data_IF_928632401854
#
_entry.id   IF_928632401854
#
_cell.length_a   1.000
_cell.length_b   1.000
_cell.length_c   1.000
_cell.angle_alpha   90.00
_cell.angle_beta   90.00
_cell.angle_gamma   90.00
#
_symmetry.space_group_name_H-M   'P 1'
#
loop_
_entity.id
_entity.type
_entity.pdbx_description
1 polymer ?
#
# COMPACT_ATOMS: atom_id res chain seq x y z
N UNK A 1 8.49 -24.47 -37.54
CA UNK A 1 7.82 -23.29 -38.49
C UNK A 1 8.83 -21.71 -37.72
N UNK A 2 9.94 -21.56 -38.41
CA UNK A 2 10.30 -20.72 -38.05
C UNK A 2 9.93 -19.42 -38.81
N UNK A 3 10.00 -17.97 -37.60
CA UNK A 3 9.67 -17.17 -38.04
C UNK A 3 10.34 -15.76 -37.59
N UNK A 4 11.31 -15.05 -38.86
CA UNK A 4 11.94 -14.19 -38.90
C UNK A 4 12.01 -12.96 -37.90
N UNK A 5 13.48 -12.62 -37.23
CA UNK A 5 13.66 -11.40 -36.70
C UNK A 5 14.36 -10.64 -37.68
N UNK A 6 13.77 -9.54 -37.91
CA UNK A 6 14.47 -8.97 -38.51
C UNK A 6 15.97 -8.26 -38.33
N UNK A 7 16.77 -7.87 -38.76
CA UNK A 7 18.12 -7.43 -38.33
C UNK A 7 18.04 -5.52 -38.29
N UNK A 8 17.52 -4.92 -37.23
CA UNK A 8 17.75 -3.65 -37.11
C UNK A 8 18.12 -3.31 -35.89
N UNK A 9 18.59 -3.83 -35.30
CA UNK A 9 19.36 -3.61 -34.16
C UNK A 9 21.18 -3.95 -33.89
N UNK A 10 21.80 -4.07 -35.03
CA UNK A 10 22.82 -4.57 -34.85
C UNK A 10 23.53 -2.91 -35.89
N UNK A 11 22.73 -2.03 -36.51
CA UNK A 11 23.42 -1.26 -36.87
C UNK A 11 23.77 0.05 -35.76
N UNK A 12 22.90 0.35 -34.74
CA UNK A 12 23.34 0.84 -33.78
C UNK A 12 24.46 0.48 -33.20
N UNK A 13 25.46 -0.46 -32.80
CA UNK A 13 25.79 -0.93 -31.64
C UNK A 13 27.22 -0.71 -32.40
N UNK A 14 27.04 -0.68 -33.75
CA UNK A 14 28.26 -0.48 -34.28
C UNK A 14 29.04 0.73 -34.35
N UNK A 15 28.31 1.54 -34.44
CA UNK A 15 28.64 3.33 -34.21
C UNK A 15 28.90 3.39 -32.91
N UNK A 16 28.60 2.88 -31.29
CA UNK A 16 29.13 3.24 -30.32
C UNK A 16 30.22 2.30 -30.25
N UNK A 17 31.30 1.15 -30.61
CA UNK A 17 32.28 0.96 -30.25
C UNK A 17 33.05 1.18 -30.82
N UNK A 18 33.38 1.93 -31.89
CA UNK A 18 33.83 2.79 -32.50
C UNK A 18 34.57 3.89 -31.63
N UNK A 19 33.62 4.47 -30.65
CA UNK A 19 34.07 5.39 -30.08
C UNK A 19 34.80 5.57 -28.54
N UNK A 20 35.29 3.96 -28.59
CA UNK A 20 35.88 3.41 -27.42
C UNK A 20 36.71 3.17 -26.77
N UNK A 21 37.75 3.33 -28.09
CA UNK A 21 39.21 3.10 -28.35
C UNK A 21 40.30 3.92 -28.33
N UNK A 22 39.91 4.76 -27.23
CA UNK A 22 41.28 5.80 -26.53
C UNK A 22 40.15 6.51 -25.07
N UNK A 23 41.51 5.70 -24.28
CA UNK A 23 41.42 6.27 -22.52
C UNK A 23 40.29 6.51 -22.12
N UNK A 24 40.26 5.31 -20.77
CA UNK A 24 40.06 5.10 -19.62
C UNK A 24 38.82 5.43 -19.20
N UNK A 25 37.67 4.71 -18.56
CA UNK A 25 36.33 5.22 -18.34
C UNK A 25 35.92 5.92 -17.63
N UNK A 26 36.55 6.83 -16.85
CA UNK A 26 36.16 7.97 -16.22
C UNK A 26 36.15 9.80 -16.75
N UNK A 27 36.94 9.61 -18.11
CA UNK A 27 36.67 10.96 -18.69
C UNK A 27 35.70 11.41 -19.58
N UNK A 28 34.52 10.29 -19.93
CA UNK A 28 33.71 10.08 -20.92
C UNK A 28 32.59 10.70 -20.15
N UNK A 29 32.05 10.57 -19.58
CA UNK A 29 31.14 11.28 -18.45
C UNK A 29 30.71 12.88 -18.10
N UNK A 30 32.23 13.24 -18.29
CA UNK A 30 32.01 14.48 -17.88
C UNK A 30 32.30 15.44 -19.28
N UNK A 31 32.25 14.93 -20.34
CA UNK A 31 32.22 15.85 -21.79
C UNK A 31 30.89 15.87 -22.42
N UNK A 32 29.88 15.20 -22.33
CA UNK A 32 28.36 15.45 -22.64
C UNK A 32 27.99 16.50 -22.20
N UNK A 33 27.80 16.27 -20.54
CA UNK A 33 27.59 17.64 -20.18
C UNK A 33 27.78 18.67 -19.71
N UNK A 34 28.90 19.39 -20.64
CA UNK A 34 29.61 20.48 -20.47
C UNK A 34 29.01 21.42 -21.43
N UNK A 35 28.46 21.13 -22.31
CA UNK A 35 28.50 21.96 -23.51
C UNK A 35 26.76 22.60 -23.53
N UNK A 36 25.80 22.31 -22.57
CA UNK A 36 24.62 23.18 -22.72
C UNK A 36 24.30 24.43 -21.45
N UNK A 37 26.02 24.20 -20.31
CA UNK A 37 25.29 25.32 -19.31
C UNK A 37 26.11 26.54 -19.29
N UNK A 38 26.00 27.11 -20.74
CA UNK A 38 26.92 28.80 -19.94
C UNK A 38 25.38 29.68 -20.70
N UNK A 39 24.44 29.30 -21.22
CA UNK A 39 23.08 30.53 -20.98
C UNK A 39 21.90 30.41 -20.45
N UNK A 40 21.19 29.92 -19.22
CA UNK A 40 20.30 30.00 -18.77
C UNK A 40 20.64 30.19 -17.44
N UNK A 41 19.91 31.52 -16.76
CA UNK A 41 19.36 32.06 -16.17
C UNK A 41 19.43 31.05 -14.39
N UNK A 42 20.39 31.06 -13.82
CA UNK A 42 20.85 30.22 -12.19
C UNK A 42 19.99 30.06 -11.35
N UNK A 43 18.47 30.54 -11.53
CA UNK A 43 17.61 30.90 -10.57
C UNK A 43 15.93 30.58 -10.39
N UNK A 44 15.80 30.11 -11.68
CA UNK A 44 14.13 29.47 -12.42
C UNK A 44 14.11 27.91 -12.35
N UNK A 45 15.62 27.19 -12.31
CA UNK A 45 15.51 25.52 -12.77
C UNK A 45 15.40 24.64 -11.58
N UNK A 46 15.64 24.81 -10.45
CA UNK A 46 16.12 23.89 -9.51
C UNK A 46 14.26 24.04 -9.00
N UNK A 47 13.77 24.62 -8.85
CA UNK A 47 11.86 24.47 -8.26
C UNK A 47 11.78 23.54 -8.64
N UNK A 48 11.34 23.44 -10.15
CA UNK A 48 10.68 22.29 -10.81
C UNK A 48 10.77 20.95 -10.77
N UNK A 49 12.68 20.78 -9.98
CA UNK A 49 12.96 19.42 -9.35
C UNK A 49 12.72 19.48 -8.63
N UNK A 50 12.71 20.33 -7.53
CA UNK A 50 12.15 20.60 -6.20
C UNK A 50 11.09 19.88 -5.88
N UNK A 51 9.73 20.45 -6.89
CA UNK A 51 8.63 20.32 -7.11
C UNK A 51 8.07 18.37 -7.00
N UNK A 52 8.89 18.52 -8.30
CA UNK A 52 9.24 16.68 -8.51
C UNK A 52 9.53 15.99 -7.70
N UNK A 53 10.28 16.32 -6.91
CA UNK A 53 11.06 15.35 -5.92
C UNK A 53 9.99 14.96 -4.86
N UNK A 54 9.32 16.46 -4.40
CA UNK A 54 8.14 16.66 -3.20
C UNK A 54 7.52 15.88 -3.51
N UNK A 55 6.97 15.57 -4.95
CA UNK A 55 5.73 14.82 -5.67
C UNK A 55 6.54 13.57 -5.49
N UNK A 56 7.33 13.08 -5.84
CA UNK A 56 7.35 11.39 -5.55
C UNK A 56 7.61 10.71 -4.30
N UNK A 57 7.95 11.71 -3.42
CA UNK A 57 8.66 11.34 -1.68
C UNK A 57 7.12 11.46 -1.18
N UNK A 58 6.14 12.30 -2.16
CA UNK A 58 4.66 12.51 -1.34
C UNK A 58 4.14 10.98 -1.45
N UNK A 59 3.94 10.46 -2.92
CA UNK A 59 3.56 9.35 -3.53
C UNK A 59 3.94 8.11 -2.96
N UNK A 60 5.33 8.46 -1.96
CA UNK A 60 6.05 7.50 -1.02
C UNK A 60 5.49 7.42 0.17
N UNK A 61 4.92 8.65 0.55
CA UNK A 61 4.54 8.67 1.95
C UNK A 61 5.04 9.40 2.91
N UNK A 62 6.46 10.21 2.65
CA UNK A 62 7.39 11.04 2.83
C UNK A 62 6.71 12.21 2.95
N UNK A 63 6.84 12.77 4.37
CA UNK A 63 6.48 14.11 4.21
C UNK A 63 7.58 14.75 3.94
N UNK A 64 7.18 15.80 3.15
CA UNK A 64 8.34 17.20 3.02
C UNK A 64 7.97 18.61 3.31
N UNK A 65 8.88 19.34 3.44
CA UNK A 65 8.43 20.44 3.87
C UNK A 65 9.90 21.61 3.49
N UNK A 66 9.47 22.65 2.66
CA UNK A 66 10.69 24.10 3.51
C UNK A 66 10.46 25.48 4.05
N UNK A 67 11.66 24.86 4.84
CA UNK A 67 11.06 26.15 6.21
C UNK A 67 12.43 27.18 5.76
N UNK A 68 11.82 27.85 6.39
CA UNK A 68 13.52 29.40 6.64
C UNK A 68 14.48 29.04 7.79
N UNK A 69 15.43 29.48 7.11
CA UNK A 69 16.20 29.50 8.19
C UNK A 69 16.51 30.75 9.48
N UNK A 70 17.15 30.35 10.52
CA UNK A 70 17.07 28.87 11.17
C UNK A 70 16.25 28.17 11.21
N UNK A 71 16.87 27.02 11.53
CA UNK A 71 16.03 25.64 11.77
C UNK A 71 15.38 25.41 13.03
N UNK A 72 13.61 25.70 13.13
CA UNK A 72 13.17 25.90 14.31
C UNK A 72 11.99 24.08 14.45
N UNK A 73 11.99 23.51 14.81
CA UNK A 73 11.61 22.18 15.05
C UNK A 73 9.79 22.11 14.73
N UNK A 74 9.22 21.89 14.01
CA UNK A 74 7.37 21.56 14.11
C UNK A 74 7.38 20.29 14.47
N UNK A 75 6.06 20.38 14.78
CA UNK A 75 5.61 18.65 15.55
C UNK A 75 4.87 17.95 14.00
N UNK A 76 4.65 18.56 13.36
CA UNK A 76 4.37 18.22 11.81
C UNK A 76 5.95 17.29 10.87
N UNK A 77 6.99 17.59 11.71
CA UNK A 77 8.22 16.69 10.73
C UNK A 77 8.02 15.62 11.42
N UNK A 78 8.08 14.75 12.79
CA UNK A 78 7.76 13.66 13.30
C UNK A 78 6.51 13.10 12.98
N UNK A 79 5.33 13.92 12.75
CA UNK A 79 3.59 13.70 12.80
C UNK A 79 3.20 13.34 14.39
N UNK A 80 4.08 14.59 15.05
CA UNK A 80 3.59 14.39 16.70
C UNK A 80 3.75 13.98 17.76
N UNK A 81 4.91 12.57 16.80
CA UNK A 81 5.21 11.62 18.07
C UNK A 81 5.99 12.32 19.11
N UNK A 82 6.99 13.18 19.30
CA UNK A 82 7.93 13.50 20.27
C UNK A 82 6.72 14.32 21.67
N UNK A 83 6.06 15.33 20.80
CA UNK A 83 5.11 16.16 21.50
C UNK A 83 3.85 15.33 22.20
N UNK A 84 3.64 13.91 21.66
CA UNK A 84 2.81 13.10 22.07
C UNK A 84 3.45 12.43 23.13
N UNK A 85 4.87 11.98 22.92
CA UNK A 85 5.65 11.67 24.76
C UNK A 85 6.06 11.95 25.29
N UNK A 86 6.58 12.97 25.39
CA UNK A 86 6.57 13.98 26.44
C UNK A 86 5.82 15.20 26.76
N UNK A 87 6.13 15.69 27.38
CA UNK A 87 5.33 17.13 28.22
C UNK A 87 6.28 18.62 27.81
N UNK A 88 5.43 19.47 27.55
CA UNK A 88 5.91 20.54 26.95
C UNK A 88 7.57 21.10 27.61
N UNK A 89 7.96 20.40 28.91
CA UNK A 89 9.33 20.89 29.31
C UNK A 89 10.57 19.98 28.58
N UNK A 90 10.05 18.75 28.88
CA UNK A 90 10.80 17.96 28.07
C UNK A 90 11.17 18.52 26.53
N UNK A 91 9.60 18.05 25.83
CA UNK A 91 9.18 18.50 24.54
C UNK A 91 10.60 19.79 23.83
N UNK A 92 10.29 20.71 24.66
CA UNK A 92 11.16 22.04 24.54
C UNK A 92 12.34 22.05 24.38
N UNK A 93 13.04 21.28 25.97
CA UNK A 93 14.13 21.23 26.18
C UNK A 93 14.70 19.96 24.58
N UNK A 94 14.40 19.01 24.39
CA UNK A 94 14.88 18.33 23.16
C UNK A 94 14.68 18.93 21.77
N UNK A 95 13.79 19.71 21.44
CA UNK A 95 13.53 20.25 20.36
C UNK A 95 14.47 21.28 20.28
N UNK A 96 15.31 22.20 21.19
CA UNK A 96 16.18 23.05 21.05
C UNK A 96 17.41 22.71 20.81
N UNK A 97 17.65 21.16 21.57
CA UNK A 97 18.98 20.44 21.17
C UNK A 97 19.28 20.26 19.84
N UNK A 98 18.03 19.51 19.21
CA UNK A 98 18.06 19.14 18.04
C UNK A 98 18.00 20.32 16.69
N UNK A 99 17.15 21.51 17.10
CA UNK A 99 17.65 23.00 16.46
C UNK A 99 19.09 22.77 16.07
N UNK A 100 19.46 23.21 17.42
CA UNK A 100 20.98 23.39 17.34
C UNK A 100 21.59 22.81 16.38
N UNK A 101 21.49 20.87 16.90
CA UNK A 101 22.03 20.18 15.86
C UNK A 101 21.70 20.51 13.97
N UNK A 102 21.22 20.37 13.79
CA UNK A 102 20.13 20.63 12.40
C UNK A 102 21.06 21.85 12.01
N UNK A 103 21.19 23.35 12.69
CA UNK A 103 21.77 24.60 12.45
C UNK A 103 23.46 24.22 12.24
N UNK A 104 23.73 23.59 12.99
CA UNK A 104 25.47 22.71 13.04
C UNK A 104 25.78 22.20 12.20
N UNK A 105 25.26 21.23 11.57
CA UNK A 105 25.37 20.59 10.56
C UNK A 105 24.76 20.43 9.03
N UNK A 106 23.78 21.20 9.05
CA UNK A 106 23.04 21.65 7.52
C UNK A 106 24.17 22.74 6.94
N UNK A 107 24.75 22.44 6.04
CA UNK A 107 26.07 23.24 5.10
C UNK A 107 25.45 23.35 3.66
N UNK A 108 26.16 24.05 3.05
CA UNK A 108 26.15 24.17 1.62
C UNK A 108 26.48 23.28 1.26
N UNK A 109 25.49 22.90 0.04
CA UNK A 109 25.82 21.31 -0.89
C UNK A 109 26.07 20.13 -0.18
N UNK A 110 25.59 20.57 0.73
CA UNK A 110 25.58 19.23 1.97
C UNK A 110 23.70 18.03 1.96
N UNK A 111 24.01 16.96 1.77
CA UNK A 111 22.99 16.34 2.69
C UNK A 111 23.23 15.78 4.10
N UNK A 112 22.08 16.01 4.52
CA UNK A 112 22.55 15.67 6.11
C UNK A 112 21.18 14.89 6.15
N UNK A 113 21.82 13.49 6.64
CA UNK A 113 21.00 12.16 6.87
C UNK A 113 20.62 12.07 8.24
N UNK A 114 19.98 12.31 9.24
CA UNK A 114 19.93 12.09 10.42
C UNK A 114 18.91 10.91 10.63
N UNK A 115 19.62 9.57 11.34
CA UNK A 115 19.27 8.86 12.62
C UNK A 115 18.54 8.78 13.80
N UNK A 116 17.66 9.15 13.99
CA UNK A 116 17.04 8.93 15.85
C UNK A 116 17.16 8.08 16.27
N UNK A 117 16.88 8.22 18.27
CA UNK A 117 16.52 7.05 18.98
C UNK A 117 15.39 6.71 18.49
N UNK A 118 14.45 6.93 17.70
CA UNK A 118 13.29 6.36 17.45
C UNK A 118 13.12 5.43 16.40
N UNK A 119 14.83 5.51 15.95
CA UNK A 119 14.54 4.39 14.35
C UNK A 119 14.10 4.98 13.06
N UNK A 120 14.25 6.57 13.04
CA UNK A 120 13.14 7.34 12.23
C UNK A 120 14.60 8.17 11.44
N UNK A 121 14.43 8.03 10.06
CA UNK A 121 14.95 8.80 9.10
C UNK A 121 14.82 10.51 8.89
N UNK A 122 15.91 11.12 8.39
CA UNK A 122 15.01 12.40 8.06
C UNK A 122 16.79 12.89 7.83
N UNK A 123 16.22 13.96 6.16
CA UNK A 123 16.78 14.31 5.25
C UNK A 123 16.92 15.54 5.29
N UNK A 124 18.21 16.48 5.16
CA UNK A 124 17.94 18.03 5.21
C UNK A 124 18.45 18.07 3.93
N UNK A 125 18.38 19.46 3.66
CA UNK A 125 19.10 20.40 2.69
C UNK A 125 18.88 21.66 2.96
N UNK A 126 20.30 22.09 2.69
CA UNK A 126 19.68 23.81 2.51
C UNK A 126 20.07 23.73 0.68
N UNK A 127 18.76 24.79 0.90
CA UNK A 127 18.69 25.05 -0.45
C UNK A 127 19.79 26.06 -1.55
N UNK A 128 19.90 25.75 -2.38
CA UNK A 128 21.05 27.33 -2.86
C UNK A 128 20.29 28.07 -3.16
N UNK A 129 21.39 29.18 -3.22
CA UNK A 129 21.00 30.70 -2.92
C UNK A 129 19.72 30.84 -2.55
N UNK A 130 19.31 30.24 -1.68
CA UNK A 130 18.26 30.67 -0.33
C UNK A 130 18.63 30.33 1.07
N UNK A 131 17.95 30.59 2.03
CA UNK A 131 18.46 30.73 3.64
C UNK A 131 17.14 29.63 3.63
N UNK A 132 16.47 28.97 3.06
CA UNK A 132 15.59 27.66 3.06
C UNK A 132 16.54 26.62 3.21
N UNK A 133 15.43 25.36 4.11
CA UNK A 133 15.69 24.58 4.04
C UNK A 133 14.50 23.32 3.96
N UNK A 134 15.39 22.55 2.65
CA UNK A 134 14.06 21.28 2.69
C UNK A 134 14.46 20.14 3.90
N UNK A 135 13.38 19.55 4.12
CA UNK A 135 13.37 18.51 5.50
C UNK A 135 12.47 17.44 4.21
N UNK A 136 12.69 16.06 4.16
CA UNK A 136 12.27 14.80 4.10
C UNK A 136 11.89 14.01 5.07
N UNK A 137 10.42 13.29 5.33
CA UNK A 137 10.64 12.69 6.75
C UNK A 137 9.76 12.57 7.37
N UNK A 138 9.06 12.04 8.71
CA UNK A 138 9.83 10.69 9.15
C UNK A 138 9.86 9.62 8.26
N UNK A 139 10.75 8.67 7.84
CA UNK A 139 10.82 7.31 7.44
C UNK A 139 11.59 6.58 8.21
N UNK A 140 12.10 5.12 7.68
CA UNK A 140 12.55 4.02 8.01
C UNK A 140 13.16 3.32 7.34
N UNK A 141 14.22 2.57 7.49
CA UNK A 141 15.04 1.23 6.71
C UNK A 141 14.50 -0.07 7.20
N UNK A 142 14.16 -0.03 8.62
CA UNK A 142 13.97 -0.58 9.25
C UNK A 142 12.71 -1.41 9.49
N UNK A 143 12.52 -2.70 9.43
CA UNK A 143 10.66 -2.62 10.17
C UNK A 143 10.20 -3.13 11.42
N UNK A 144 9.32 -2.79 11.86
CA UNK A 144 8.67 -2.88 13.10
C UNK A 144 7.91 -3.57 13.40
N UNK A 145 8.37 -4.84 14.42
CA UNK A 145 7.89 -5.74 14.69
C UNK A 145 7.28 -5.22 15.76
N UNK A 146 5.80 -5.70 16.59
CA UNK A 146 5.85 -5.06 17.90
C UNK A 146 6.57 -5.70 18.82
N UNK A 147 7.59 -7.11 18.90
CA UNK A 147 8.59 -6.88 19.99
C UNK A 147 9.78 -5.82 19.33
N UNK A 148 9.97 -5.55 18.41
CA UNK A 148 11.06 -4.26 18.23
C UNK A 148 10.61 -3.22 18.93
N UNK A 149 9.07 -2.62 18.41
CA UNK A 149 8.63 -2.12 19.13
C UNK A 149 8.39 -2.24 20.68
N UNK A 150 8.53 -2.87 21.15
CA UNK A 150 9.16 -2.98 22.72
C UNK A 150 9.88 -2.88 22.97
N UNK A 151 11.32 -3.19 22.70
CA UNK A 151 12.51 -2.97 22.82
C UNK A 151 12.99 -1.55 22.47
N UNK A 152 12.07 -0.92 21.30
CA UNK A 152 12.56 0.79 21.07
C UNK A 152 12.09 1.30 22.13
N UNK A 153 10.79 0.81 22.91
CA UNK A 153 10.25 1.29 24.16
C UNK A 153 10.95 1.41 25.32
N UNK A 154 11.35 -0.13 25.51
CA UNK A 154 12.25 0.13 26.65
C UNK A 154 13.73 1.02 26.85
N UNK A 155 14.20 0.91 25.66
CA UNK A 155 15.59 1.65 25.00
C UNK A 155 15.07 3.24 25.76
N UNK A 156 14.49 3.42 24.79
CA UNK A 156 13.69 4.97 25.29
C UNK A 156 13.06 5.26 26.28
N UNK A 157 13.32 3.81 27.24
CA UNK A 157 12.34 4.24 28.42
C UNK A 157 11.10 4.82 28.54
N UNK A 158 10.15 4.71 27.85
CA UNK A 158 8.80 5.02 27.44
C UNK A 158 7.75 4.00 27.97
N UNK A 159 6.89 4.59 29.14
CA UNK A 159 6.04 3.96 29.66
C UNK A 159 4.98 3.41 28.80
N UNK A 160 4.60 2.19 29.37
CA UNK A 160 3.78 1.15 28.41
C UNK A 160 2.12 1.54 28.37
N UNK A 161 1.97 2.32 28.80
CA UNK A 161 0.67 3.04 28.43
C UNK A 161 1.00 3.82 26.85
N UNK A 162 2.10 3.99 26.34
CA UNK A 162 2.27 4.51 24.90
C UNK A 162 2.46 3.45 23.99
N UNK A 163 2.47 2.32 24.25
CA UNK A 163 2.88 0.73 23.72
C UNK A 163 1.96 1.23 22.15
N UNK A 164 0.20 1.04 22.73
CA UNK A 164 -0.87 1.37 21.43
C UNK A 164 -0.34 2.73 20.42
N UNK A 165 0.17 3.43 21.10
CA UNK A 165 -0.03 4.79 20.24
C UNK A 165 1.52 4.78 19.34
N UNK A 166 2.76 3.52 20.11
CA UNK A 166 3.99 3.65 19.23
C UNK A 166 3.67 2.29 18.20
N UNK A 167 2.69 1.31 18.50
CA UNK A 167 2.25 0.72 17.28
C UNK A 167 1.57 1.00 15.97
N UNK A 168 1.23 1.84 16.40
CA UNK A 168 -0.25 2.57 15.49
C UNK A 168 1.18 3.73 14.56
N UNK A 169 1.64 4.66 15.27
CA UNK A 169 3.04 5.06 14.52
C UNK A 169 3.85 4.38 13.29
N UNK A 170 4.56 3.48 14.15
CA UNK A 170 5.24 2.82 13.65
C UNK A 170 4.50 2.16 12.11
N UNK A 171 3.14 1.61 12.49
CA UNK A 171 2.13 1.31 11.38
C UNK A 171 1.89 1.89 10.29
N UNK A 172 2.05 3.41 10.45
CA UNK A 172 1.82 4.43 9.58
C UNK A 172 3.00 4.73 8.94
N UNK A 173 4.13 4.68 9.44
CA UNK A 173 5.45 5.21 9.03
C UNK A 173 6.00 4.46 7.53
N UNK A 174 6.84 5.27 6.51
CA UNK A 174 6.98 4.42 5.68
C UNK A 174 8.37 3.99 5.39
N UNK A 175 8.50 2.72 5.08
CA UNK A 175 9.54 1.59 5.67
C UNK A 175 10.13 0.99 4.44
N UNK A 176 11.21 1.67 4.16
CA UNK A 176 12.15 0.94 2.97
C UNK A 176 13.31 0.03 2.93
N UNK A 177 12.97 -1.12 2.71
CA UNK A 177 14.24 -2.01 3.25
C UNK A 177 15.52 -1.71 2.08
N UNK A 178 15.54 -1.25 1.19
CA UNK A 178 16.89 -0.30 0.04
C UNK A 178 17.06 0.71 0.51
N UNK A 179 17.92 1.28 1.27
CA UNK A 179 18.47 2.40 1.07
C UNK A 179 18.65 3.71 -0.02
N UNK A 180 19.13 2.88 -0.71
CA UNK A 180 19.49 2.87 -1.91
C UNK A 180 18.73 3.80 -3.16
N UNK A 181 17.42 3.09 -2.67
CA UNK A 181 16.28 3.62 -3.24
C UNK A 181 15.94 5.00 -3.16
N UNK A 182 16.07 5.30 -1.80
CA UNK A 182 15.44 6.90 -1.32
C UNK A 182 16.76 7.74 -1.29
N UNK A 183 18.14 7.42 -1.28
CA UNK A 183 19.51 8.04 -1.54
C UNK A 183 19.74 8.54 -3.21
N UNK A 184 19.08 7.45 -4.59
CA UNK A 184 19.16 7.84 -5.80
C UNK A 184 18.05 8.72 -6.02
N UNK A 185 16.98 8.78 -5.42
CA UNK A 185 16.05 10.11 -5.41
C UNK A 185 16.87 11.29 -5.16
N UNK A 186 17.26 11.53 -3.74
CA UNK A 186 17.67 12.90 -3.54
C UNK A 186 19.32 12.67 -3.96
N UNK A 187 19.72 12.27 -4.75
CA UNK A 187 21.34 11.83 -5.09
C UNK A 187 20.88 12.61 -6.58
N UNK A 188 19.42 12.32 -7.25
CA UNK A 188 19.23 12.92 -8.48
C UNK A 188 18.47 14.34 -8.53
N UNK A 189 18.48 14.36 -7.46
CA UNK A 189 17.62 15.88 -7.07
C UNK A 189 18.91 17.03 -6.66
N UNK A 190 19.71 16.51 -5.84
CA UNK A 190 21.29 17.29 -5.54
C UNK A 190 22.07 17.47 -6.68
N UNK A 191 22.22 16.56 -7.77
CA UNK A 191 23.00 16.64 -9.33
C UNK A 191 22.24 17.79 -10.16
N UNK A 192 21.02 18.14 -9.28
CA UNK A 192 20.38 19.32 -10.22
C UNK A 192 20.92 20.62 -9.48
N UNK A 193 20.82 20.06 -8.13
CA UNK A 193 21.02 21.63 -8.19
C UNK A 193 22.52 21.88 -7.63
N UNK A 194 23.58 21.26 -7.00
CA UNK A 194 24.82 21.27 -7.09
C UNK A 194 25.67 20.86 -8.29
N UNK A 195 26.92 21.17 -8.31
CA UNK A 195 27.86 20.49 -9.53
C UNK A 195 28.34 19.43 -8.62
N UNK A 196 28.85 19.84 -7.06
CA UNK A 196 29.47 18.88 -6.44
C UNK A 196 28.58 19.54 -5.00
N UNK A 197 28.26 17.63 -4.49
CA UNK A 197 27.98 17.79 -3.21
C UNK A 197 28.11 16.91 -1.94
N UNK A 198 28.51 16.79 -0.67
CA UNK A 198 28.51 15.96 -0.31
C UNK A 198 27.26 14.92 0.97
N UNK A 199 27.62 13.85 1.43
CA UNK A 199 26.74 13.13 2.02
C UNK A 199 27.03 12.75 3.28
N UNK A 200 26.28 13.67 4.31
CA UNK A 200 26.74 13.14 5.79
C UNK A 200 25.63 12.43 6.73
N UNK A 201 26.03 11.06 7.27
CA UNK A 201 25.31 10.35 7.79
C UNK A 201 25.27 10.44 9.00
N UNK A 202 24.47 10.69 10.27
CA UNK A 202 24.45 11.79 11.67
C UNK A 202 23.76 10.54 12.64
N UNK A 203 24.00 10.55 13.71
CA UNK A 203 23.16 9.52 14.76
C UNK A 203 22.91 10.53 15.56
N UNK A 204 21.66 10.92 16.14
CA UNK A 204 21.02 11.86 17.13
C UNK A 204 20.14 10.80 18.15
N UNK A 205 21.58 9.90 19.32
CA UNK A 205 20.95 9.83 20.55
C UNK A 205 20.53 10.80 21.58
N UNK A 206 19.20 10.49 21.98
CA UNK A 206 18.79 10.99 22.87
C UNK A 206 19.73 10.51 24.35
N UNK A 207 20.26 11.77 24.71
CA UNK A 207 20.68 11.12 26.24
C UNK A 207 20.01 10.96 27.08
N UNK A 208 19.82 9.78 27.54
CA UNK A 208 19.14 9.30 28.78
C UNK A 208 19.54 10.32 29.97
N UNK A 209 18.72 11.52 30.32
CA UNK A 209 19.36 12.62 31.25
C UNK A 209 18.02 11.98 32.36
N UNK A 210 18.14 11.97 33.19
CA UNK A 210 17.37 10.89 34.51
C UNK A 210 15.71 11.09 34.53
N UNK A 211 15.12 12.17 34.10
CA UNK A 211 13.77 12.82 34.18
C UNK A 211 13.29 13.51 33.20
N UNK A 212 13.00 12.59 31.91
CA UNK A 212 11.38 12.95 30.96
C UNK A 212 10.37 12.68 31.38
N UNK A 213 10.26 13.44 32.10
CA UNK A 213 8.60 13.77 31.72
C UNK A 213 7.65 13.45 30.82
N UNK A 214 7.45 12.16 30.75
CA UNK A 214 6.14 11.98 29.64
C UNK A 214 4.73 12.24 30.19
N UNK A 215 4.46 12.52 28.96
CA UNK A 215 2.85 13.29 28.61
C UNK A 215 1.77 12.07 29.78
N UNK A 216 1.04 12.69 30.91
CA UNK A 216 0.44 12.13 31.76
C UNK A 216 -1.36 11.92 30.75
N UNK A 217 -1.44 12.57 29.84
CA UNK A 217 -3.03 12.47 29.22
C UNK A 217 -2.42 10.96 28.19
N UNK A 218 -3.76 10.29 28.13
CA UNK A 218 -3.89 9.44 27.11
C UNK A 218 -3.42 9.83 25.73
N UNK A 219 -2.41 8.92 24.98
CA UNK A 219 -2.08 9.65 23.89
C UNK A 219 -2.71 9.63 22.62
N UNK A 220 -3.52 10.50 22.13
CA UNK A 220 -4.50 10.33 20.80
C UNK A 220 -3.66 10.01 19.25
N UNK A 221 -4.26 9.14 18.76
CA UNK A 221 -3.68 8.65 17.54
C UNK A 221 -3.05 9.95 16.31
N UNK A 222 -1.97 9.76 16.00
CA UNK A 222 -1.17 10.94 14.75
C UNK A 222 -2.11 10.87 13.61
N UNK A 223 -1.89 12.46 13.30
CA UNK A 223 -2.90 12.64 11.90
C UNK A 223 -2.23 11.51 10.99
N UNK A 224 -1.75 11.47 10.65
CA UNK A 224 -0.92 10.27 9.70
C UNK A 224 -1.23 8.61 9.82
N UNK A 225 -1.37 8.64 11.54
CA UNK A 225 -2.13 7.31 11.70
C UNK A 225 -3.62 7.24 11.35
N UNK A 226 -4.27 8.08 11.55
CA UNK A 226 -5.77 8.23 10.98
C UNK A 226 -5.56 8.55 9.80
N UNK A 227 -5.20 9.22 8.85
CA UNK A 227 -5.11 8.70 7.22
C UNK A 227 -4.75 7.69 7.10
N UNK A 228 -3.80 6.67 7.25
CA UNK A 228 -3.65 5.45 6.82
C UNK A 228 -4.83 4.87 7.51
N UNK A 229 -5.42 4.99 8.72
CA UNK A 229 -6.58 3.59 9.21
C UNK A 229 -7.89 4.16 7.96
N UNK A 230 -7.54 5.12 7.27
CA UNK A 230 -9.39 6.13 6.56
C UNK A 230 -8.68 5.25 5.29
N UNK A 231 -7.54 5.12 4.93
CA UNK A 231 -7.15 4.35 3.79
C UNK A 231 -6.71 3.18 3.24
N UNK A 232 -7.02 2.32 4.55
CA UNK A 232 -6.76 1.21 4.72
C UNK A 232 -8.48 0.34 4.50
N UNK A 233 -9.21 1.35 5.10
CA UNK A 233 -10.94 1.14 4.85
C UNK A 233 -11.05 1.17 3.62
N UNK A 234 -11.16 2.36 3.33
CA UNK A 234 -11.06 3.00 1.88
C UNK A 234 -10.76 1.62 0.83
N UNK A 235 -9.64 1.05 0.54
CA UNK A 235 -8.71 -0.04 0.17
C UNK A 235 -9.49 -1.29 0.23
N UNK A 236 -10.33 -1.58 1.75
CA UNK A 236 -11.00 -2.66 2.02
C UNK A 236 -12.39 -2.16 1.30
N UNK A 237 -12.93 -1.38 1.08
CA UNK A 237 -14.25 -1.06 0.55
C UNK A 237 -14.11 -1.40 -0.89
N UNK A 238 -12.98 -0.77 -2.24
CA UNK A 238 -13.00 -0.82 -2.55
C UNK A 238 -12.57 -2.75 -3.17
N UNK A 239 -11.60 -3.22 -2.71
CA UNK A 239 -11.62 -4.84 -2.73
C UNK A 239 -13.28 -5.52 -2.86
N UNK A 240 -14.15 -5.06 -1.89
CA UNK A 240 -15.30 -5.49 -1.83
C UNK A 240 -16.24 -5.44 -2.80
N UNK A 241 -16.12 -4.05 -3.17
CA UNK A 241 -16.79 -3.67 -4.59
C UNK A 241 -16.56 -4.43 -5.54
N UNK A 242 -15.15 -4.35 -5.67
CA UNK A 242 -14.42 -5.00 -7.20
C UNK A 242 -14.89 -6.46 -6.73
N UNK A 243 -15.22 -7.85 -5.79
CA UNK A 243 -15.32 -8.97 -5.57
C UNK A 243 -16.62 -8.57 -6.20
N UNK A 244 -17.84 -7.71 -5.30
CA UNK A 244 -18.70 -7.87 -5.33
C UNK A 244 -19.63 -7.89 -6.71
N UNK A 245 -18.68 -7.34 -7.74
CA UNK A 245 -18.68 -7.23 -9.36
C UNK A 245 -18.14 -8.21 -9.88
N UNK A 246 -17.32 -8.90 -9.55
CA UNK A 246 -16.30 -9.98 -10.31
C UNK A 246 -15.19 -9.63 -11.11
N UNK A 247 -14.71 -8.00 -10.36
CA UNK A 247 -13.65 -7.43 -11.56
C UNK A 247 -12.53 -7.81 -10.59
N UNK A 248 -11.94 -8.83 -11.05
CA UNK A 248 -10.38 -9.07 -10.55
C UNK A 248 -9.35 -8.10 -11.11
N UNK A 249 -9.86 -7.81 -12.27
CA UNK A 249 -8.48 -6.75 -13.00
C UNK A 249 -8.41 -5.85 -12.49
N UNK A 250 -9.37 -4.93 -11.44
CA UNK A 250 -9.42 -3.81 -10.63
C UNK A 250 -8.22 -4.25 -9.32
N UNK A 251 -8.67 -5.10 -8.65
CA UNK A 251 -8.19 -6.15 -7.82
C UNK A 251 -6.55 -6.21 -8.34
N UNK A 252 -6.27 -6.87 -9.26
CA UNK A 252 -4.85 -6.90 -9.49
C UNK A 252 -4.25 -5.51 -9.98
N UNK A 253 -4.87 -4.88 -10.28
CA UNK A 253 -4.31 -2.89 -10.80
C UNK A 253 -4.12 -2.26 -9.82
N UNK A 254 -5.34 -2.60 -8.45
CA UNK A 254 -4.81 -2.17 -6.97
C UNK A 254 -3.66 -2.57 -6.62
N UNK A 255 -2.96 -3.75 -6.36
CA UNK A 255 -1.59 -4.40 -6.07
C UNK A 255 -0.64 -4.03 -6.73
N UNK A 256 -0.87 -3.65 -8.48
CA UNK A 256 0.38 -3.20 -9.11
C UNK A 256 0.56 -1.38 -8.56
N UNK A 257 -0.34 -0.91 -8.32
CA UNK A 257 -0.36 0.94 -8.79
C UNK A 257 0.48 0.89 -6.44
N UNK A 258 -0.57 0.03 -5.55
CA UNK A 258 -0.34 0.56 -4.09
C UNK A 258 0.31 -1.05 -4.10
N UNK A 259 1.69 -0.89 -4.11
CA UNK A 259 2.79 -1.80 -3.21
C UNK A 259 2.82 -1.77 -1.56
N UNK A 260 2.02 -1.32 -1.17
CA UNK A 260 1.25 -1.30 0.09
C UNK A 260 0.01 -2.52 0.28
N UNK A 261 0.38 -3.76 0.39
CA UNK A 261 -0.29 -4.41 0.63
C UNK A 261 -1.48 -3.96 2.05
N UNK A 262 -2.64 -4.66 1.77
CA UNK A 262 -3.62 -4.38 3.27
C UNK A 262 -2.71 -4.86 3.89
N UNK A 263 -1.53 -4.21 5.03
CA UNK A 263 -0.51 -4.45 6.12
C UNK A 263 -1.45 -4.84 7.28
N UNK A 264 -0.92 -6.49 7.50
CA UNK A 264 -1.48 -7.06 8.75
C UNK A 264 -1.33 -6.11 9.88
N UNK A 265 -2.11 -5.99 10.76
CA UNK A 265 -2.45 -5.05 11.80
C UNK A 265 -1.22 -5.57 13.13
N UNK A 266 -0.80 -6.64 12.69
CA UNK A 266 0.20 -7.07 13.66
C UNK A 266 1.27 -8.04 13.25
N UNK A 267 2.33 -8.05 13.44
CA UNK A 267 3.89 -8.46 13.08
C UNK A 267 3.91 -10.08 12.57
N UNK A 268 4.76 -9.39 11.21
CA UNK A 268 5.33 -10.19 10.57
C UNK A 268 5.56 -12.56 11.05
N UNK A 269 4.34 -12.81 11.97
CA UNK A 269 4.80 -14.02 12.45
C UNK A 269 3.49 -14.58 10.99
N UNK A 270 4.32 -15.91 11.03
CA UNK A 270 2.95 -17.26 10.43
C UNK A 270 1.93 -17.02 10.80
N UNK A 271 1.72 -16.76 12.27
CA UNK A 271 0.33 -16.66 12.87
C UNK A 271 -0.64 -15.67 12.41
N UNK A 272 -0.02 -13.94 12.46
CA UNK A 272 -0.87 -13.01 12.31
C UNK A 272 -0.81 -13.02 10.62
N UNK A 273 -0.13 -13.57 10.09
CA UNK A 273 -0.53 -13.74 8.48
C UNK A 273 -1.77 -14.58 7.88
N UNK A 274 -1.87 -15.95 9.02
CA UNK A 274 -2.67 -16.81 8.89
C UNK A 274 -4.56 -15.99 9.41
N UNK A 275 -3.79 -15.05 10.79
CA UNK A 275 -5.52 -14.29 11.08
C UNK A 275 -5.97 -13.48 9.94
N UNK A 276 -4.76 -12.45 9.21
CA UNK A 276 -5.39 -11.77 8.48
C UNK A 276 -5.79 -12.58 6.94
N UNK A 277 -5.38 -13.50 6.74
CA UNK A 277 -6.30 -14.11 5.66
C UNK A 277 -7.22 -15.08 5.60
N UNK A 278 -7.59 -15.31 7.19
CA UNK A 278 -8.98 -15.56 7.47
C UNK A 278 -9.75 -14.53 7.55
N UNK A 279 -9.42 -13.01 7.86
CA UNK A 279 -10.29 -12.01 7.49
C UNK A 279 -10.47 -11.46 6.25
N UNK A 280 -9.64 -11.79 5.43
CA UNK A 280 -9.69 -11.67 4.30
C UNK A 280 -10.55 -12.44 3.47
N UNK A 281 -10.51 -13.91 3.56
CA UNK A 281 -11.60 -15.02 3.19
C UNK A 281 -13.03 -14.77 3.65
N UNK A 282 -12.84 -13.83 4.78
CA UNK A 282 -14.44 -13.32 5.78
C UNK A 282 -14.71 -12.00 5.08
N UNK A 283 -13.82 -11.00 4.71
CA UNK A 283 -14.49 -9.69 3.54
C UNK A 283 -15.05 -10.49 2.28
N UNK A 284 -13.79 -11.08 1.47
CA UNK A 284 -14.29 -11.69 -0.15
C UNK A 284 -15.53 -12.29 0.30
N UNK A 285 -15.92 -13.33 1.36
CA UNK A 285 -17.28 -13.78 1.12
C UNK A 285 -18.52 -13.08 1.30
N UNK A 286 -18.21 -12.08 2.41
CA UNK A 286 -19.33 -10.97 2.93
C UNK A 286 -19.87 -10.13 1.17
N UNK A 287 -18.38 -9.59 0.60
CA UNK A 287 -18.48 -8.89 -0.76
C UNK A 287 -19.63 -10.10 -1.66
N UNK A 288 -19.21 -11.52 -1.82
CA UNK A 288 -20.20 -12.02 -3.16
C UNK A 288 -21.35 -12.62 -2.14
N UNK A 289 -21.63 -12.26 -0.93
CA UNK A 289 -23.06 -12.40 -0.46
C UNK A 289 -23.62 -11.13 -1.04
N UNK A 290 -22.76 -9.99 -0.81
CA UNK A 290 -24.04 -9.04 -1.59
C UNK A 290 -23.93 -8.78 -2.88
N UNK A 291 -23.37 -9.97 -4.00
CA UNK A 291 -23.65 -9.69 -5.14
C UNK A 291 -25.24 -11.00 -5.11
N UNK A 292 -25.77 -11.37 -3.98
CA UNK A 292 -26.90 -12.52 -4.06
C UNK A 292 -25.97 -13.61 -4.39
N UNK A 293 -24.90 -14.03 -4.20
CA UNK A 293 -24.46 -15.74 -4.27
C UNK A 293 -25.02 -16.31 -3.45
N UNK A 294 -25.57 -17.46 -3.93
CA UNK A 294 -26.05 -18.12 -2.40
C UNK A 294 -25.16 -18.86 -1.19
N UNK A 295 -25.49 -18.62 0.26
CA UNK A 295 -24.90 -19.14 0.53
C UNK A 295 -23.98 -20.38 0.64
N UNK A 296 -24.66 -21.56 0.18
CA UNK A 296 -23.91 -22.75 -0.33
C UNK A 296 -22.79 -23.01 -0.44
N UNK A 297 -22.81 -21.86 -1.92
CA UNK A 297 -21.69 -21.54 -2.87
C UNK A 297 -20.38 -20.84 -2.12
N UNK A 298 -21.04 -20.21 -0.98
CA UNK A 298 -20.13 -18.90 -0.08
C UNK A 298 -19.55 -20.29 1.00
N UNK A 299 -20.24 -20.66 1.60
CA UNK A 299 -19.57 -21.78 2.87
C UNK A 299 -19.07 -22.69 2.24
N UNK A 300 -19.24 -23.32 1.14
CA UNK A 300 -18.01 -24.41 0.46
C UNK A 300 -16.78 -23.97 0.03
N UNK A 301 -16.75 -22.57 -0.68
CA UNK A 301 -15.50 -22.04 -0.91
C UNK A 301 -14.25 -21.29 0.55
N UNK A 302 -15.09 -21.05 1.06
CA UNK A 302 -14.72 -20.50 2.53
C UNK A 302 -14.09 -21.37 3.26
N UNK A 303 -14.82 -22.62 3.56
CA UNK A 303 -14.24 -23.49 3.81
C UNK A 303 -13.06 -23.97 3.68
N UNK A 304 -12.89 -24.06 2.12
CA UNK A 304 -11.75 -25.02 1.47
C UNK A 304 -10.87 -23.81 1.56
N UNK A 305 -10.75 -22.56 1.58
CA UNK A 305 -9.72 -21.49 1.68
C UNK A 305 -9.14 -21.33 3.42
N UNK A 306 -10.24 -21.92 4.26
CA UNK A 306 -9.80 -21.61 5.89
C UNK A 306 -9.02 -22.95 5.66
N UNK A 307 -8.95 -24.54 5.23
CA UNK A 307 -8.06 -25.21 5.40
C UNK A 307 -7.02 -25.17 4.91
N UNK A 308 -6.90 -24.86 3.65
CA UNK A 308 -5.31 -24.23 3.12
C UNK A 308 -4.60 -23.32 3.56
N UNK A 309 -5.60 -22.36 4.66
CA UNK A 309 -4.77 -20.93 4.94
C UNK A 309 -3.35 -21.61 6.48
N UNK A 310 -4.49 -22.58 6.82
CA UNK A 310 -4.40 -23.77 8.16
C UNK A 310 -2.82 -24.34 8.11
N UNK A 311 -3.12 -25.16 6.59
CA UNK A 311 -1.85 -26.03 5.84
C UNK A 311 -0.44 -25.25 5.81
N UNK A 312 -1.12 -23.84 5.56
CA UNK A 312 0.72 -23.20 5.27
C UNK A 312 1.15 -23.21 5.95
N UNK A 313 2.85 -23.12 5.97
CA UNK A 313 3.74 -23.50 6.68
C UNK A 313 4.73 -22.52 6.55
N UNK A 314 5.01 -21.36 5.65
CA UNK A 314 5.31 -20.41 4.90
C UNK A 314 4.77 -19.08 4.47
N UNK A 315 5.20 -17.82 4.67
CA UNK A 315 4.98 -16.34 4.47
C UNK A 315 4.67 -16.16 2.94
N UNK A 316 5.57 -16.97 1.95
CA UNK A 316 5.46 -17.39 0.96
C UNK A 316 4.17 -18.13 0.26
N UNK A 317 3.68 -18.81 0.93
CA UNK A 317 2.29 -19.39 0.19
C UNK A 317 1.37 -18.68 0.91
N UNK A 318 1.32 -18.52 1.74
CA UNK A 318 0.10 -17.00 2.15
C UNK A 318 -0.17 -16.10 1.04
N UNK A 319 1.08 -15.46 0.52
CA UNK A 319 1.01 -14.75 -0.43
C UNK A 319 0.60 -14.81 -1.77
N UNK A 320 0.66 -16.32 -1.93
CA UNK A 320 0.68 -17.15 -3.60
C UNK A 320 -1.18 -17.06 -3.32
N UNK A 321 -1.21 -17.55 -1.93
CA UNK A 321 -2.85 -18.06 -1.67
C UNK A 321 -3.90 -16.83 -1.59
N UNK A 322 -3.63 -15.41 -1.41
CA UNK A 322 -3.99 -14.08 -1.02
C UNK A 322 -4.81 -14.21 -2.67
N UNK A 323 -3.87 -13.61 -3.86
CA UNK A 323 -4.43 -13.71 -4.96
C UNK A 323 -5.57 -14.79 -5.38
N UNK A 324 -5.47 -16.23 -5.22
CA UNK A 324 -6.00 -17.19 -5.04
C UNK A 324 -7.55 -17.19 -4.48
N UNK A 325 -7.43 -16.48 -3.13
CA UNK A 325 -8.98 -16.05 -2.75
C UNK A 325 -9.68 -15.10 -3.60
N UNK A 326 -8.50 -14.09 -3.84
CA UNK A 326 -9.46 -12.74 -4.48
C UNK A 326 -10.21 -13.02 -5.93
N UNK A 327 -9.35 -13.65 -6.42
CA UNK A 327 -9.64 -14.41 -7.88
C UNK A 327 -10.74 -15.23 -7.99
N UNK A 328 -10.83 -16.71 -7.13
CA UNK A 328 -11.69 -17.12 -7.22
C UNK A 328 -13.36 -17.06 -6.42
N UNK A 329 -13.08 -16.05 -5.82
CA UNK A 329 -14.56 -15.20 -5.27
C UNK A 329 -14.71 -14.49 -5.93
N UNK A 330 -14.33 -13.40 -7.68
CA UNK A 330 -14.50 -12.68 -8.34
C UNK A 330 -15.02 -13.84 -9.50
N UNK A 331 -14.60 -15.24 -9.30
CA UNK A 331 -14.98 -16.25 -10.38
C UNK A 331 -16.30 -16.75 -10.05
N UNK A 332 -16.49 -16.93 -8.73
CA UNK A 332 -17.67 -17.29 -8.14
C UNK A 332 -19.09 -16.09 -8.54
N UNK A 333 -18.80 -14.71 -7.89
CA UNK A 333 -20.03 -14.08 -8.14
C UNK A 333 -20.09 -13.69 -9.84
N UNK A 334 -19.04 -14.18 -10.82
CA UNK A 334 -19.20 -13.53 -12.18
C UNK A 334 -20.30 -14.96 -12.31
N UNK A 335 -19.82 -16.22 -11.78
CA UNK A 335 -20.70 -17.58 -12.31
C UNK A 335 -22.32 -17.94 -11.57
N UNK A 336 -22.19 -17.08 -10.32
CA UNK A 336 -23.32 -17.60 -9.78
C UNK A 336 -24.21 -16.14 -9.20
N UNK A 337 -23.82 -15.07 -9.52
CA UNK A 337 -24.43 -13.93 -9.14
C UNK A 337 -25.93 -13.75 -9.06
N UNK A 338 -26.76 -13.01 -8.55
CA UNK A 338 -28.36 -13.58 -8.86
C UNK A 338 -28.39 -11.57 -8.58
N UNK A 339 -27.44 -10.82 -8.57
CA UNK A 339 -27.54 -9.53 -8.49
C UNK A 339 -28.92 -8.80 -9.33
N UNK A 340 -28.23 -9.07 -10.31
CA UNK A 340 -29.35 -8.23 -12.09
C UNK A 340 -30.53 -8.66 -12.09
N UNK A 341 -31.13 -9.64 -11.23
CA UNK A 341 -32.56 -10.72 -10.85
C UNK A 341 -33.58 -9.99 -9.67
N UNK A 342 -34.69 -9.89 -10.33
CA UNK A 342 -35.70 -9.25 -8.91
C UNK A 342 -35.80 -10.58 -8.14
N UNK A 343 -36.29 -9.97 -6.65
CA UNK A 343 -36.25 -11.06 -5.65
C UNK A 343 -36.69 -12.41 -6.11
N UNK A 344 -38.26 -12.69 -6.30
CA UNK A 344 -38.78 -13.51 -6.81
C UNK A 344 -38.49 -14.36 -7.80
N UNK A 345 -37.50 -13.71 -8.86
CA UNK A 345 -36.41 -14.32 -9.96
C UNK A 345 -35.15 -14.91 -9.11
N UNK A 346 -34.61 -14.55 -8.48
CA UNK A 346 -33.64 -15.10 -7.37
C UNK A 346 -33.98 -16.23 -6.67
N UNK A 347 -35.29 -16.05 -5.78
CA UNK A 347 -35.66 -17.67 -4.88
C UNK A 347 -35.99 -18.64 -6.11
N UNK A 348 -36.81 -18.21 -6.99
CA UNK A 348 -36.95 -19.76 -8.12
C UNK A 348 -35.44 -19.97 -8.73
N UNK A 349 -34.88 -19.16 -9.48
CA UNK A 349 -33.42 -19.90 -10.00
C UNK A 349 -32.97 -20.92 -8.19
N UNK A 350 -32.77 -20.12 -7.04
CA UNK A 350 -31.88 -20.74 -5.74
C UNK A 350 -32.85 -22.58 -6.21
N UNK A 351 -34.25 -22.15 -5.91
CA UNK A 351 -35.01 -23.13 -5.55
C UNK A 351 -34.50 -24.47 -6.93
N UNK A 352 -35.00 -23.83 -8.13
CA UNK A 352 -33.89 -25.12 -9.09
C UNK A 352 -33.16 -25.72 -8.88
N UNK A 353 -32.10 -24.67 -8.42
CA UNK A 353 -30.55 -25.14 -8.66
C UNK A 353 -30.27 -26.17 -7.96
N UNK A 354 -30.94 -26.18 -6.61
CA UNK A 354 -30.94 -26.69 -5.50
C UNK A 354 -31.84 -28.18 -5.19
N UNK A 355 -33.05 -28.24 -6.43
CA UNK A 355 -34.24 -29.29 -6.03
C UNK A 355 -34.14 -29.78 -7.60
N UNK A 356 -32.81 -30.25 -8.58
CA UNK A 356 -33.24 -30.23 -9.79
C UNK A 356 -33.74 -31.79 -10.19
N UNK A 357 -33.75 -32.60 -8.56
CA UNK A 357 -34.29 -33.87 -8.51
C UNK A 357 -35.77 -33.94 -8.61
N UNK A 358 -36.82 -32.88 -7.94
CA UNK A 358 -38.09 -32.60 -8.03
C UNK A 358 -38.88 -32.04 -9.26
N UNK A 359 -40.48 -32.12 -8.65
CA UNK A 359 -40.89 -31.65 -10.03
C UNK A 359 -40.55 -30.31 -10.25
N UNK A 360 -40.44 -30.02 -11.57
CA UNK A 360 -40.12 -28.45 -11.81
C UNK A 360 -40.85 -28.12 -13.05
N UNK A 361 -41.80 -28.18 -12.77
CA UNK A 361 -42.86 -27.74 -13.63
C UNK A 361 -43.05 -26.24 -13.54
N UNK A 362 -43.68 -25.99 -14.36
CA UNK A 362 -44.26 -24.33 -13.95
C UNK A 362 -45.73 -23.92 -13.10
N UNK A 363 -46.24 -25.24 -12.75
CA UNK A 363 -47.49 -25.20 -12.23
C UNK A 363 -46.97 -26.14 -10.70
N UNK A 364 -45.80 -26.54 -10.43
CA UNK A 364 -45.40 -26.72 -9.17
C UNK A 364 -44.30 -25.47 -8.79
N UNK A 365 -43.56 -25.04 -9.66
CA UNK A 365 -42.79 -23.90 -8.88
C UNK A 365 -43.96 -22.51 -8.82
N UNK A 366 -44.87 -21.95 -9.62
CA UNK A 366 -45.70 -21.42 -9.13
C UNK A 366 -46.60 -21.85 -8.01
N UNK A 367 -47.17 -22.83 -7.30
CA UNK A 367 -47.31 -23.36 -6.25
C UNK A 367 -46.99 -23.25 -5.16
N UNK A 368 -45.53 -23.38 -5.40
CA UNK A 368 -44.13 -23.46 -3.71
C UNK A 368 -43.82 -21.65 -3.70
N UNK A 369 -44.22 -21.09 -4.73
CA UNK A 369 -44.18 -19.61 -4.99
C UNK A 369 -45.14 -18.84 -4.34
N UNK A 370 -46.14 -19.44 -4.54
CA UNK A 370 -47.58 -18.68 -3.94
C UNK A 370 -47.62 -17.77 -5.31
N UNK A 371 -47.11 -17.82 -6.80
CA UNK A 371 -47.88 -16.47 -7.88
C UNK A 371 -48.43 -17.77 -8.98
N UNK A 372 -48.77 -16.72 -9.65
CA UNK A 372 -49.35 -17.06 -11.00
C UNK A 372 -48.45 -17.58 -12.06
N UNK A 373 -49.03 -18.82 -12.64
CA UNK A 373 -48.28 -18.93 -13.51
C UNK A 373 -47.60 -18.69 -14.90
N UNK A 374 -48.91 -17.86 -15.42
CA UNK A 374 -48.47 -16.90 -16.28
C UNK A 374 -47.66 -16.05 -16.15
N UNK A 375 -47.88 -14.82 -14.79
CA UNK A 375 -47.14 -13.92 -14.04
C UNK A 375 -45.38 -14.60 -14.15
N UNK A 376 -45.38 -15.78 -13.35
CA UNK A 376 -44.58 -15.98 -13.29
C UNK A 376 -43.25 -16.59 -14.17
N UNK A 377 -43.85 -17.38 -15.67
CA UNK A 377 -43.36 -16.94 -16.69
C UNK A 377 -43.44 -16.28 -17.27
N UNK A 378 -44.11 -15.29 -17.81
CA UNK A 378 -43.51 -13.60 -18.37
C UNK A 378 -42.42 -12.85 -17.42
N UNK A 379 -42.33 -12.83 -16.00
CA UNK A 379 -41.61 -12.27 -15.49
C UNK A 379 -40.30 -12.72 -15.22
N UNK A 380 -40.05 -14.53 -15.41
CA UNK A 380 -38.68 -15.00 -15.17
C UNK A 380 -38.33 -15.10 -16.69
N UNK A 381 -39.08 -14.95 -18.02
CA UNK A 381 -38.18 -15.06 -19.44
C UNK A 381 -38.13 -13.77 -19.51
N UNK A 382 -38.48 -12.34 -19.06
CA UNK A 382 -38.40 -10.95 -19.04
C UNK A 382 -37.26 -10.90 -18.61
N UNK A 383 -36.61 -11.26 -17.52
CA UNK A 383 -35.51 -11.26 -16.61
C UNK A 383 -34.30 -12.60 -17.14
N UNK A 384 -34.43 -13.43 -17.10
CA UNK A 384 -33.32 -14.70 -17.58
C UNK A 384 -33.21 -14.86 -19.06
N UNK A 385 -34.34 -14.07 -19.91
CA UNK A 385 -34.24 -14.88 -21.74
C UNK A 385 -34.88 -16.08 -21.75
N UNK A 386 -35.15 -16.75 -20.92
CA UNK A 386 -35.69 -18.14 -21.20
C UNK A 386 -37.33 -18.54 -19.85
N UNK A 387 -37.71 -19.57 -20.51
CA UNK A 387 -39.16 -20.36 -19.51
C UNK A 387 -38.34 -20.87 -18.27
N UNK A 388 -38.88 -20.80 -17.04
CA UNK A 388 -38.46 -21.54 -16.02
C UNK A 388 -38.01 -23.38 -16.27
N UNK A 389 -38.87 -23.78 -17.33
CA UNK A 389 -38.68 -25.22 -17.86
C UNK A 389 -37.62 -25.23 -18.85
N UNK A 390 -37.20 -24.22 -19.48
CA UNK A 390 -35.98 -24.09 -20.40
C UNK A 390 -34.80 -24.07 -19.23
N UNK A 391 -34.74 -23.72 -18.03
CA UNK A 391 -33.74 -22.90 -17.59
C UNK A 391 -33.37 -24.25 -16.71
N UNK A 392 -35.00 -25.38 -16.59
CA UNK A 392 -34.09 -25.98 -15.53
C UNK A 392 -33.31 -26.75 -16.09
N UNK A 393 -33.95 -27.91 -17.61
CA UNK A 393 -33.13 -28.49 -18.39
C UNK A 393 -31.92 -28.06 -18.73
N UNK A 394 -31.26 -26.25 -18.98
CA UNK A 394 -30.02 -26.44 -19.17
C UNK A 394 -29.01 -26.50 -17.60
N UNK A 395 -29.64 -26.18 -16.49
CA UNK A 395 -28.72 -26.19 -15.24
C UNK A 395 -28.90 -27.81 -14.69
N UNK A 396 -29.94 -29.14 -15.60
CA UNK A 396 -29.85 -30.05 -15.45
C UNK A 396 -28.53 -30.72 -16.36
N UNK A 397 -28.10 -30.03 -17.31
CA UNK A 397 -27.36 -30.44 -18.08
C UNK A 397 -26.09 -30.11 -17.75
N UNK A 398 -26.13 -29.01 -17.28
CA UNK A 398 -24.26 -28.15 -17.07
C UNK A 398 -23.60 -29.01 -15.33
N UNK A 399 -24.98 -29.57 -14.73
CA UNK A 399 -24.77 -30.60 -13.22
C UNK A 399 -24.00 -31.74 -13.70
N UNK A 400 -24.92 -32.32 -14.95
CA UNK A 400 -24.15 -33.84 -15.38
C UNK A 400 -23.24 -33.73 -16.33
N UNK A 401 -22.33 -32.78 -16.65
CA UNK A 401 -21.25 -32.25 -17.18
C UNK A 401 -19.94 -32.03 -16.26
N UNK A 402 -20.48 -32.00 -14.84
CA UNK A 402 -19.31 -31.71 -14.31
C UNK A 402 -19.44 -32.12 -12.82
#
# INVERSE_FOLDING_TARGET
>A
MRLFFTPLFVSERKQIAMIADEKSPTRISHRIFATSRSEMGSNMNYKIYLDYTMDILSHLKISCHIIDSPFIWNEQYDGGLRKTIWNDAAHRSQMNDFNRFVSTYSKDNTILIIHDSFCCEYIYLKLPDSDKIFIAGPFSFEKFTNQRITELCTYNSIPARFNEFMQLYYAALPVFTDERFIESIINTLCSKLWTHFTIEKKRILTKNNEQYMYNDKTPEPTRQSIEMLEMRYKEENLLMESIAHGDYKSIENMRHLNASDIKPRLTDTIRDRKNFMIILNTICRKAAQSAYVHPVHLDEISRKFAIKIEACTSIAQLEALESDITRRYCMLVQSYSLRTYSKPVQNIINYISFNLTADLSLTAISTEFSLNSSYLSTLFKKETGTTPVSYTHLRAHETAAN
#
